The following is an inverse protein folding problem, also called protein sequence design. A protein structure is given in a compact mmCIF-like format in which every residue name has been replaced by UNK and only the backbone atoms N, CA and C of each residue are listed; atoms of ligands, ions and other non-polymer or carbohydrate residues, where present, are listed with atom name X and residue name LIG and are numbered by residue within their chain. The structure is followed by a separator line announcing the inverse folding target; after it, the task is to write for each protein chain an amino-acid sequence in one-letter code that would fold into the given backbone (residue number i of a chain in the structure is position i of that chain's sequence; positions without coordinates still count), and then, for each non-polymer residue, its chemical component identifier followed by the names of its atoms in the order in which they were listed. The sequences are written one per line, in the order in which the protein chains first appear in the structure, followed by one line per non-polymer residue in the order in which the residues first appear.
data_IF_725981974853
#
_entry.id   IF_725981974853
#
_cell.length_a   1.000
_cell.length_b   1.000
_cell.length_c   1.000
_cell.angle_alpha   90.00
_cell.angle_beta   90.00
_cell.angle_gamma   90.00
#
_symmetry.space_group_name_H-M   'P 1'
#
loop_
_entity.id
_entity.type
_entity.pdbx_description
1 polymer ?
#
# COMPACT_ATOMS: atom_id res chain seq x y z
N UNK A 1 11.76 -11.37 13.28
CA UNK A 1 11.99 -10.45 12.24
C UNK A 1 13.00 -9.93 11.73
N UNK A 2 13.58 -10.28 10.73
CA UNK A 2 15.10 -9.53 10.75
C UNK A 2 14.73 -7.84 10.43
N UNK A 3 16.11 -7.41 10.95
CA UNK A 3 15.66 -5.46 10.86
C UNK A 3 15.50 -5.12 9.27
N UNK A 4 15.81 -6.16 8.36
CA UNK A 4 15.67 -5.92 6.55
C UNK A 4 13.91 -6.10 6.66
N UNK A 5 13.64 -6.97 6.52
CA UNK A 5 12.07 -6.87 6.92
C UNK A 5 11.39 -6.67 7.09
N UNK A 6 11.52 -5.61 8.00
CA UNK A 6 11.05 -4.50 8.69
C UNK A 6 10.94 -2.87 7.76
N UNK A 7 11.80 -2.71 7.22
CA UNK A 7 13.00 -1.83 6.50
C UNK A 7 11.65 -2.02 5.08
N UNK A 8 12.04 -3.46 4.59
CA UNK A 8 11.01 -3.47 3.29
C UNK A 8 9.81 -3.10 3.26
N UNK A 9 9.26 -3.50 4.52
CA UNK A 9 7.62 -3.42 4.85
C UNK A 9 7.27 -1.85 4.90
N UNK A 10 7.94 -1.34 5.41
CA UNK A 10 7.97 0.36 6.03
C UNK A 10 7.63 0.63 4.28
N UNK A 11 8.76 0.55 3.63
CA UNK A 11 9.00 1.16 2.36
C UNK A 11 7.39 0.67 1.55
N UNK A 12 7.60 -0.54 1.62
CA UNK A 12 6.13 -0.99 0.80
C UNK A 12 4.99 -0.22 1.57
N UNK A 13 4.71 -0.04 2.80
CA UNK A 13 3.64 1.00 3.29
C UNK A 13 3.67 1.87 2.80
N UNK A 14 4.59 2.78 2.66
CA UNK A 14 5.26 4.18 2.21
C UNK A 14 4.42 4.68 0.74
N UNK A 15 5.20 3.62 -0.47
CA UNK A 15 4.85 3.37 -1.54
C UNK A 15 3.56 2.90 -2.02
N UNK A 16 2.89 1.98 -1.16
CA UNK A 16 1.34 1.53 -1.25
C UNK A 16 0.52 2.78 -0.34
N UNK A 17 1.09 3.97 0.43
CA UNK A 17 0.08 5.13 0.36
C UNK A 17 0.13 5.89 -0.80
N UNK A 18 1.60 6.42 -0.90
CA UNK A 18 1.21 7.38 -2.21
C UNK A 18 0.62 6.72 -3.60
N UNK A 19 0.66 5.45 -3.75
CA UNK A 19 -0.04 4.72 -5.10
C UNK A 19 -1.35 4.89 -4.79
N UNK A 20 -2.22 4.19 -3.38
CA UNK A 20 -3.66 4.81 -2.82
C UNK A 20 -3.97 5.65 -3.32
N UNK A 21 -3.37 6.98 -2.51
CA UNK A 21 -3.69 8.47 -2.87
C UNK A 21 -3.29 8.78 -4.29
N UNK A 22 -2.56 8.23 -5.06
CA UNK A 22 -2.99 8.80 -6.37
C UNK A 22 -4.05 8.28 -6.83
N UNK A 23 -4.13 6.91 -6.79
CA UNK A 23 -4.90 5.92 -7.23
C UNK A 23 -6.42 6.54 -6.84
N UNK A 24 -6.73 7.62 -5.71
CA UNK A 24 -8.19 7.91 -5.38
C UNK A 24 -8.02 9.39 -6.04
N UNK A 25 -7.12 10.00 -6.48
CA UNK A 25 -7.22 11.44 -7.13
C UNK A 25 -6.97 11.75 -9.14
N UNK A 26 -6.34 10.26 -9.53
CA UNK A 26 -6.63 10.07 -10.61
C UNK A 26 -7.09 9.20 -11.43
N UNK A 27 -7.47 8.66 -10.66
CA UNK A 27 -9.06 7.50 -11.32
C UNK A 27 -10.48 8.40 -11.00
N UNK A 28 -10.53 9.23 -10.51
CA UNK A 28 -11.71 10.02 -10.37
C UNK A 28 -12.41 9.62 -9.12
N UNK A 29 -12.18 8.85 -8.18
CA UNK A 29 -13.28 8.97 -7.13
C UNK A 29 -13.54 9.89 -6.08
N UNK A 30 -13.56 11.26 -6.39
CA UNK A 30 -14.36 12.15 -6.52
C UNK A 30 -15.46 12.61 -6.92
N UNK A 31 -15.88 11.54 -8.06
CA UNK A 31 -17.10 11.81 -8.75
C UNK A 31 -18.08 10.86 -8.21
N UNK A 32 -17.74 9.75 -7.34
CA UNK A 32 -18.34 8.41 -6.46
C UNK A 32 -18.93 7.31 -7.34
N UNK A 33 -17.93 6.80 -8.33
CA UNK A 33 -17.86 5.69 -9.37
C UNK A 33 -16.40 5.22 -8.53
N UNK A 34 -15.98 4.68 -7.55
CA UNK A 34 -14.70 4.13 -7.10
C UNK A 34 -15.15 2.60 -6.61
N UNK A 35 -13.78 1.33 -6.80
CA UNK A 35 -14.67 0.13 -6.70
C UNK A 35 -13.14 0.29 -5.92
N UNK A 36 -12.54 1.04 -4.75
CA UNK A 36 -11.98 0.59 -2.95
C UNK A 36 -12.62 1.53 -2.56
N UNK A 37 -13.02 2.95 -2.73
CA UNK A 37 -13.94 4.02 -1.82
C UNK A 37 -13.31 5.06 -1.92
N UNK A 38 -14.22 6.00 -2.31
CA UNK A 38 -14.79 7.52 -2.44
C UNK A 38 -14.55 8.30 -1.48
N UNK A 39 -13.39 7.73 -0.48
CA UNK A 39 -13.04 8.59 0.55
C UNK A 39 -11.40 8.32 -0.02
N UNK A 40 -10.83 9.77 0.25
CA UNK A 40 -9.09 9.89 0.10
C UNK A 40 -8.11 9.27 1.72
N UNK A 41 -9.12 9.27 2.32
CA UNK A 41 -8.20 8.38 3.60
C UNK A 41 -8.40 7.01 3.67
N UNK A 42 -9.61 6.23 2.85
CA UNK A 42 -9.39 5.24 3.48
C UNK A 42 -9.29 4.36 1.99
N UNK A 43 -8.60 4.94 0.72
CA UNK A 43 -8.16 4.47 -0.17
C UNK A 43 -6.33 4.83 -0.12
N UNK A 44 -6.15 5.77 0.53
CA UNK A 44 -4.48 5.56 1.17
C UNK A 44 -4.61 4.06 1.77
N UNK A 45 -5.30 3.88 2.33
CA UNK A 45 -4.92 3.33 3.99
C UNK A 45 -5.17 1.93 3.37
N UNK A 46 -5.94 1.91 2.56
CA UNK A 46 -6.13 0.21 1.90
C UNK A 46 -4.48 0.26 0.84
N UNK A 47 -4.25 1.07 -0.02
CA UNK A 47 -2.93 1.09 -0.62
C UNK A 47 -1.62 1.09 0.41
N UNK A 48 -1.93 1.48 1.56
CA UNK A 48 -0.64 1.59 2.59
C UNK A 48 -0.62 -0.18 2.89
N UNK A 49 -2.00 -0.97 3.29
CA UNK A 49 -1.94 -1.88 3.49
C UNK A 49 -1.81 -2.98 2.73
N UNK A 50 -2.13 -2.98 1.24
CA UNK A 50 -1.78 -3.71 0.45
C UNK A 50 -0.16 -3.72 -0.16
N UNK A 51 0.56 -2.42 0.10
CA UNK A 51 1.75 -2.38 -0.05
C UNK A 51 2.57 -3.10 0.74
N UNK A 52 2.10 -2.50 1.81
CA UNK A 52 2.97 -3.51 3.18
C UNK A 52 2.73 -4.85 2.72
N UNK A 53 2.09 -5.42 2.39
CA UNK A 53 1.56 -7.21 2.72
C UNK A 53 2.12 -7.80 1.57
N UNK A 54 2.36 -6.84 0.36
CA UNK A 54 3.18 -7.01 -0.84
C UNK A 54 4.59 -7.59 -0.70
N UNK A 55 5.11 -6.28 -0.41
CA UNK A 55 6.30 -6.23 -0.04
C UNK A 55 6.90 -7.25 1.44
N UNK A 56 5.87 -7.28 1.64
CA UNK A 56 5.90 -8.17 3.04
C UNK A 56 6.25 -10.01 2.77
N UNK A 57 5.71 -10.39 1.22
CA UNK A 57 5.08 -11.20 0.90
C UNK A 57 6.76 -11.65 0.31
N UNK A 58 7.72 -10.09 -0.25
CA UNK A 58 8.91 -10.67 -1.20
C UNK A 58 9.80 -10.72 0.00
N UNK A 59 9.86 -10.42 1.42
CA UNK A 59 10.63 -10.71 2.16
C UNK A 59 10.82 -12.85 2.29
N UNK A 60 11.65 -12.89 1.23
CA UNK A 60 12.51 -13.83 0.98
C UNK A 60 12.87 -14.77 2.86
N UNK A 61 12.69 -15.45 2.98
CA UNK A 61 12.86 -16.12 4.59
C UNK A 61 14.23 -16.65 4.07
N UNK A 62 15.53 -16.35 4.22
CA UNK A 62 16.73 -16.39 3.99
C UNK A 62 16.57 -17.59 4.86
N UNK A 63 16.01 -18.73 4.14
CA UNK A 63 16.64 -20.49 4.90
C UNK A 63 18.42 -20.30 4.91
N UNK A 64 18.83 -19.93 6.06
CA UNK A 64 20.07 -20.28 6.27
C UNK A 64 20.40 -22.13 5.76
#
# INVERSE_FOLDING_TARGET
MTKKAIILTVIGIGIGAIAGYLYYYFIGCASGTCAITSKPLNSTLYGSLMGGLIFNMFIKNEKK
#
